data_IF_576230238547
#
_entry.id   IF_576230238547
#
_cell.length_a   1.000
_cell.length_b   1.000
_cell.length_c   1.000
_cell.angle_alpha   90.00
_cell.angle_beta   90.00
_cell.angle_gamma   90.00
#
_symmetry.space_group_name_H-M   'P 1'
#
loop_
_entity.id
_entity.type
_entity.pdbx_description
1 polymer ?
#
# COMPACT_ATOMS: atom_id res chain seq x y z
N UNK A 1 11.88 5.90 12.31
CA UNK A 1 11.19 6.06 11.01
C UNK A 1 10.19 6.59 10.51
N UNK A 2 9.29 6.24 11.12
CA UNK A 2 7.40 7.22 10.77
C UNK A 2 7.89 8.77 11.27
N UNK A 3 8.84 9.42 11.92
CA UNK A 3 9.12 10.37 11.88
C UNK A 3 9.72 11.10 11.16
N UNK A 4 10.41 10.64 9.83
CA UNK A 4 10.80 10.98 8.53
C UNK A 4 10.09 10.93 7.42
N UNK A 5 8.96 11.06 7.73
CA UNK A 5 7.88 11.33 6.67
C UNK A 5 6.70 12.06 6.78
N UNK A 6 6.90 13.70 6.11
CA UNK A 6 6.00 14.53 6.68
C UNK A 6 4.49 14.43 6.69
N UNK A 7 4.10 13.60 5.61
CA UNK A 7 2.60 13.33 5.84
C UNK A 7 2.32 11.66 6.56
N UNK A 8 2.96 11.56 7.43
CA UNK A 8 3.22 9.61 8.01
C UNK A 8 3.21 9.00 7.11
N UNK A 9 3.52 7.50 6.91
CA UNK A 9 3.55 6.30 6.06
C UNK A 9 2.29 5.72 6.28
N UNK A 10 1.83 5.13 5.18
CA UNK A 10 1.31 4.16 4.71
C UNK A 10 1.96 2.58 5.28
N UNK A 11 1.00 1.56 5.75
CA UNK A 11 1.19 0.12 6.60
C UNK A 11 1.99 -0.50 6.12
N UNK A 12 1.66 -0.74 4.26
CA UNK A 12 2.52 -1.38 3.52
C UNK A 12 3.96 -0.78 3.19
N UNK A 13 4.16 0.07 3.36
CA UNK A 13 5.46 0.76 2.88
C UNK A 13 5.97 0.75 3.85
N UNK A 14 5.88 0.89 5.35
CA UNK A 14 6.48 1.15 6.35
C UNK A 14 7.23 -0.39 6.60
N UNK A 15 6.30 -1.37 6.31
CA UNK A 15 6.33 -2.70 6.76
C UNK A 15 7.73 -3.21 5.39
N UNK A 16 8.06 -2.72 4.36
CA UNK A 16 8.39 -2.78 3.23
C UNK A 16 10.37 -2.03 3.43
N UNK A 17 10.33 -1.06 4.04
CA UNK A 17 10.95 0.14 4.72
C UNK A 17 11.71 -0.79 5.58
N UNK A 18 11.06 -1.37 7.04
CA UNK A 18 11.73 -2.26 7.93
C UNK A 18 12.45 -3.56 7.39
N UNK A 19 11.95 -3.90 6.66
CA UNK A 19 12.17 -5.35 5.98
C UNK A 19 13.66 -5.12 5.57
N UNK A 20 13.95 -4.00 4.50
CA UNK A 20 14.93 -3.27 3.86
C UNK A 20 16.32 -3.14 4.82
N UNK A 21 15.85 -2.53 6.37
CA UNK A 21 16.73 -2.22 7.22
C UNK A 21 17.55 -3.66 7.42
N UNK A 22 16.20 -4.65 7.84
CA UNK A 22 17.22 -5.79 8.70
C UNK A 22 17.99 -6.19 7.28
N UNK A 23 17.52 -6.41 5.93
CA UNK A 23 17.97 -7.24 4.91
C UNK A 23 19.60 -6.61 4.88
N UNK A 24 19.65 -5.27 4.27
CA UNK A 24 20.61 -4.39 4.14
C UNK A 24 21.68 -4.41 5.27
N UNK A 25 20.90 -4.19 6.91
CA UNK A 25 22.08 -4.20 7.80
C UNK A 25 22.50 -5.69 8.14
N UNK A 26 21.62 -6.73 7.34
CA UNK A 26 22.62 -8.59 7.52
C UNK A 26 23.77 -8.34 6.60
N UNK A 27 23.88 -7.71 5.25
CA UNK A 27 24.70 -7.47 4.40
C UNK A 27 26.10 -7.00 5.10
N UNK A 28 25.74 -5.53 5.30
CA UNK A 28 26.78 -4.75 5.48
C UNK A 28 27.80 -5.06 7.24
N UNK A 29 26.68 -5.32 8.09
CA UNK A 29 26.84 -5.65 9.64
C UNK A 29 26.74 -6.76 9.89
N UNK A 30 26.46 -8.04 9.47
CA UNK A 30 26.52 -9.39 9.39
C UNK A 30 25.94 -9.93 10.19
N UNK A 31 24.62 -8.76 11.00
CA UNK A 31 23.50 -8.87 11.54
C UNK A 31 22.08 -8.39 11.48
N UNK A 32 21.20 -8.19 11.83
CA UNK A 32 20.19 -7.68 11.76
C UNK A 32 19.86 -7.04 12.49
N UNK A 33 19.24 -5.27 12.87
CA UNK A 33 18.92 -4.22 13.41
C UNK A 33 18.02 -4.89 14.61
N UNK A 34 16.99 -5.45 14.20
CA UNK A 34 15.75 -5.83 15.06
C UNK A 34 15.85 -7.62 14.80
N UNK A 35 15.14 -8.24 16.13
CA UNK A 35 14.99 -9.35 15.69
C UNK A 35 13.56 -9.94 15.31
N UNK A 36 13.03 -8.54 14.62
CA UNK A 36 11.84 -9.22 13.73
C UNK A 36 11.69 -10.83 13.23
N UNK A 37 10.35 -11.58 13.44
CA UNK A 37 10.44 -12.37 12.53
C UNK A 37 9.57 -12.35 11.43
N UNK A 38 10.31 -12.22 9.80
CA UNK A 38 9.80 -12.31 8.87
C UNK A 38 8.94 -13.18 8.22
N UNK A 39 8.24 -12.89 8.22
CA UNK A 39 7.06 -14.31 7.65
C UNK A 39 6.99 -13.99 5.94
N UNK A 40 7.22 -14.83 5.00
CA UNK A 40 6.98 -15.19 3.83
C UNK A 40 5.33 -14.75 3.59
N UNK A 41 5.08 -13.98 3.47
CA UNK A 41 3.64 -14.17 2.58
C UNK A 41 3.31 -13.69 1.66
N UNK A 42 2.63 -13.79 0.69
CA UNK A 42 2.69 -14.13 -0.46
C UNK A 42 2.70 -12.76 -1.32
N UNK A 43 2.38 -11.65 -0.80
CA UNK A 43 2.59 -10.80 -0.95
C UNK A 43 3.99 -9.73 -0.51
N UNK A 44 4.57 -10.54 -0.41
CA UNK A 44 6.08 -10.46 0.14
C UNK A 44 6.27 -10.60 2.00
N UNK A 45 7.68 -9.90 2.44
CA UNK A 45 7.95 -9.85 3.77
C UNK A 45 6.76 -9.20 4.55
N UNK A 46 6.32 -9.73 5.59
CA UNK A 46 5.03 -9.43 6.48
C UNK A 46 5.21 -10.12 8.11
N UNK A 47 5.17 -9.17 8.71
CA UNK A 47 5.83 -9.47 10.49
C UNK A 47 4.20 -8.57 10.81
N UNK A 48 3.64 -9.54 12.01
CA UNK A 48 2.42 -9.23 13.12
C UNK A 48 3.11 -8.33 14.19
N UNK A 49 3.98 -8.39 15.05
CA UNK A 49 4.87 -8.18 15.58
C UNK A 49 4.96 -6.20 15.45
N UNK A 50 5.35 -6.53 14.18
CA UNK A 50 5.63 -4.53 13.42
C UNK A 50 3.62 -4.18 14.15
N UNK A 51 2.89 -4.85 13.34
CA UNK A 51 1.79 -4.24 13.73
C UNK A 51 1.32 -4.16 15.42
N UNK A 52 1.71 -5.13 16.16
CA UNK A 52 1.47 -5.03 17.67
C UNK A 52 2.54 -3.66 18.41
N UNK A 53 3.91 -3.47 17.80
CA UNK A 53 4.18 -2.14 18.01
C UNK A 53 3.61 -1.56 17.62
N UNK A 54 2.96 -1.14 16.07
CA UNK A 54 2.10 -0.07 15.99
C UNK A 54 1.31 0.35 17.12
N UNK A 55 0.41 -0.85 16.83
CA UNK A 55 -1.01 0.21 18.20
C UNK A 55 -0.45 -0.19 19.12
N UNK A 56 0.80 -0.52 19.77
CA UNK A 56 1.48 0.04 20.93
C UNK A 56 1.62 1.01 21.42
N UNK A 57 2.27 1.63 19.84
CA UNK A 57 2.69 3.39 20.21
C UNK A 57 1.49 4.34 19.82
N UNK A 58 0.61 3.91 18.99
CA UNK A 58 -1.03 4.34 18.95
C UNK A 58 -1.37 4.84 19.99
N UNK A 59 -1.33 3.73 21.21
CA UNK A 59 -2.22 3.84 22.20
C UNK A 59 -1.45 4.08 23.10
N UNK A 60 -0.34 4.73 22.83
CA UNK A 60 0.65 5.35 24.18
C UNK A 60 0.86 6.83 23.17
N UNK A 61 0.25 7.16 22.72
CA UNK A 61 -0.09 8.54 21.67
C UNK A 61 1.67 9.22 21.33
N UNK A 62 2.01 7.95 20.63
CA UNK A 62 3.12 8.37 20.36
C UNK A 62 3.30 8.48 18.80
N UNK A 63 2.35 7.38 18.61
CA UNK A 63 1.79 7.93 16.74
C UNK A 63 0.26 8.34 16.61
N UNK A 64 -0.42 9.08 15.96
CA UNK A 64 -1.38 9.30 15.61
C UNK A 64 -1.56 8.53 14.17
N UNK A 65 -2.96 7.88 14.31
CA UNK A 65 -3.68 7.14 13.00
C UNK A 65 -4.37 8.03 12.33
N UNK A 66 -4.15 8.46 11.05
CA UNK A 66 -5.09 9.20 9.84
C UNK A 66 -5.80 7.90 9.14
N UNK A 67 -7.01 7.90 9.46
CA UNK A 67 -7.89 6.89 9.13
C UNK A 67 -8.52 6.84 7.57
N UNK A 68 -7.36 8.13 6.80
CA UNK A 68 -8.08 8.45 5.11
C UNK A 68 -8.19 7.10 4.35
N UNK A 69 -7.95 7.49 3.17
CA UNK A 69 -8.69 6.27 1.78
C UNK A 69 -7.40 4.80 2.47
N UNK A 70 -6.67 5.25 2.86
CA UNK A 70 -5.17 4.49 3.52
C UNK A 70 -4.89 4.48 4.44
N UNK A 71 -4.60 3.63 5.47
CA UNK A 71 -4.26 3.63 6.83
C UNK A 71 -3.06 4.41 6.96
N UNK A 72 -2.90 5.48 7.82
CA UNK A 72 -1.55 6.27 7.95
C UNK A 72 -1.06 6.56 9.13
N UNK A 73 0.36 6.17 9.69
CA UNK A 73 0.87 6.26 10.86
C UNK A 73 2.06 7.80 10.34
N UNK A 74 1.82 8.41 11.83
CA UNK A 74 1.88 10.35 11.84
C UNK A 74 2.79 10.25 13.09
N UNK A 75 4.16 10.36 13.12
CA UNK A 75 4.67 10.74 14.69
C UNK A 75 4.41 11.70 15.32
N UNK A 76 3.88 11.47 16.58
CA UNK A 76 3.72 13.12 17.21
C UNK A 76 4.81 13.12 17.92
N UNK A 77 6.09 12.57 18.02
CA UNK A 77 6.78 12.98 18.89
C UNK A 77 8.33 12.60 18.13
N UNK A 78 9.73 13.14 18.83
CA UNK A 78 10.57 12.86 17.48
C UNK A 78 11.21 11.64 18.24
N UNK A 79 11.74 10.36 17.66
CA UNK A 79 11.70 9.48 18.85
C UNK A 79 13.35 9.30 19.33
N UNK A 80 13.75 8.61 20.21
CA UNK A 80 14.93 8.65 20.93
C UNK A 80 16.21 8.47 20.09
N UNK A 81 17.24 9.18 20.11
CA UNK A 81 18.15 8.93 19.32
C UNK A 81 18.65 7.20 18.80
N UNK A 82 18.99 6.85 17.71
CA UNK A 82 19.58 5.62 17.23
C UNK A 82 21.34 5.41 17.68
N UNK A 83 21.19 4.31 17.89
CA UNK A 83 23.21 4.05 17.89
C UNK A 83 24.00 4.42 16.25
N UNK A 84 24.64 5.09 16.36
CA UNK A 84 24.93 5.20 15.25
C UNK A 84 25.18 4.51 14.07
N UNK A 85 25.29 3.40 14.16
CA UNK A 85 25.47 1.81 12.93
C UNK A 85 24.18 1.70 12.79
N UNK A 86 22.83 1.49 13.87
CA UNK A 86 21.56 1.42 13.18
C UNK A 86 20.91 2.69 12.52
N UNK A 87 21.74 3.58 12.90
CA UNK A 87 21.17 5.13 12.62
C UNK A 87 21.20 5.48 10.82
N UNK A 88 22.76 5.00 10.74
CA UNK A 88 23.11 5.21 9.10
C UNK A 88 22.74 4.02 8.67
N UNK A 89 22.21 2.77 8.82
CA UNK A 89 21.34 2.00 7.89
C UNK A 89 20.15 2.39 7.81
N UNK A 90 19.58 2.77 8.98
CA UNK A 90 17.79 3.50 8.63
C UNK A 90 17.98 4.39 8.18
N UNK A 91 18.91 5.79 8.13
CA UNK A 91 19.04 6.84 7.30
C UNK A 91 19.33 6.18 5.81
N UNK A 92 20.47 5.85 5.52
CA UNK A 92 20.27 5.06 3.96
C UNK A 92 19.24 4.59 3.12
N UNK A 93 18.71 3.52 4.02
CA UNK A 93 17.16 2.99 3.11
C UNK A 93 15.76 3.98 3.37
N UNK A 94 15.87 5.02 4.33
CA UNK A 94 14.82 6.40 3.66
C UNK A 94 15.44 6.71 2.67
N UNK A 95 17.03 7.49 2.70
CA UNK A 95 17.20 8.08 1.68
C UNK A 95 16.94 7.18 0.27
N UNK A 96 17.58 6.13 0.41
CA UNK A 96 17.66 5.35 -1.00
C UNK A 96 15.78 5.08 -1.35
N UNK A 97 15.83 4.79 -0.47
CA UNK A 97 13.97 4.20 -0.72
C UNK A 97 12.68 4.35 -0.19
N UNK A 98 12.50 5.49 0.60
CA UNK A 98 11.68 6.16 1.32
C UNK A 98 10.43 6.82 0.18
N UNK A 99 10.84 7.32 -0.56
CA UNK A 99 10.14 7.72 -1.31
C UNK A 99 10.23 7.47 -2.54
N UNK A 100 10.55 6.76 -2.88
CA UNK A 100 10.66 5.73 -4.19
C UNK A 100 9.30 5.23 -4.45
N UNK A 101 8.22 5.47 -5.89
CA UNK A 101 7.33 4.96 -6.00
C UNK A 101 7.27 3.56 -5.64
N UNK A 102 5.57 2.95 -4.92
CA UNK A 102 5.62 1.99 -4.70
C UNK A 102 5.38 0.63 -5.23
N UNK A 103 5.39 0.74 -6.59
CA UNK A 103 5.69 -0.29 -7.62
C UNK A 103 7.21 -0.87 -7.47
N UNK A 104 8.45 0.41 -7.66
CA UNK A 104 9.72 0.30 -7.68
C UNK A 104 10.09 -0.10 -6.36
N UNK A 105 9.49 0.74 -5.14
CA UNK A 105 10.17 0.20 -3.75
C UNK A 105 9.58 -1.44 -3.70
N UNK A 106 8.72 -2.26 -4.04
CA UNK A 106 8.38 -3.86 -3.99
C UNK A 106 8.99 -4.58 -4.61
N UNK A 107 9.28 -3.81 -6.31
CA UNK A 107 10.12 -4.89 -6.74
C UNK A 107 11.63 -4.81 -6.26
N UNK A 108 12.16 -3.75 -5.75
CA UNK A 108 13.09 -3.98 -4.93
C UNK A 108 13.44 -4.95 -3.24
N UNK A 109 12.40 -5.07 -3.13
CA UNK A 109 11.84 -5.82 -1.93
C UNK A 109 11.68 -7.24 -2.26
N UNK A 110 10.98 -7.77 -3.56
CA UNK A 110 11.14 -8.86 -3.82
C UNK A 110 12.62 -9.38 -4.40
N UNK A 111 13.24 -8.78 -5.05
CA UNK A 111 14.48 -8.74 -5.32
C UNK A 111 15.73 -9.19 -4.12
N UNK A 112 15.20 -8.68 -2.88
CA UNK A 112 16.29 -8.82 -2.04
C UNK A 112 15.63 -9.86 -1.05
N UNK A 113 14.32 -10.37 -1.36
CA UNK A 113 13.74 -11.55 -0.97
C UNK A 113 14.02 -12.95 -1.89
N UNK A 114 14.73 -12.68 -2.52
CA UNK A 114 15.13 -13.64 -3.68
C UNK A 114 13.93 -13.72 -4.97
N UNK A 115 13.12 -13.43 -4.72
CA UNK A 115 11.68 -13.76 -6.08
C UNK A 115 12.32 -12.42 -7.26
N UNK A 116 12.10 -13.15 -8.25
CA UNK A 116 12.40 -12.90 -9.63
C UNK A 116 10.89 -12.39 -10.44
N UNK A 117 10.60 -11.28 -11.20
CA UNK A 117 9.60 -10.96 -11.78
C UNK A 117 8.46 -10.83 -11.34
N UNK A 118 8.42 -9.47 -10.19
CA UNK A 118 7.59 -8.85 -10.09
C UNK A 118 6.65 -7.87 -11.00
N UNK A 119 5.32 -8.43 -11.04
CA UNK A 119 4.52 -8.21 -11.72
C UNK A 119 2.98 -7.19 -10.83
N UNK A 120 3.13 -6.25 -11.17
CA UNK A 120 2.57 -5.42 -10.47
C UNK A 120 0.83 -5.45 -10.79
N UNK A 121 0.09 -5.94 -12.33
CA UNK A 121 -0.84 -6.20 -12.48
C UNK A 121 -1.34 -7.89 -11.41
N UNK A 122 -0.28 -9.11 -11.88
CA UNK A 122 -0.75 -9.89 -11.48
C UNK A 122 -0.77 -9.49 -9.63
N UNK A 123 0.20 -9.16 -8.75
CA UNK A 123 0.00 -9.01 -7.45
C UNK A 123 -0.97 -8.46 -7.63
N UNK A 124 -1.94 -7.17 -8.12
CA UNK A 124 -3.12 -6.51 -7.14
C UNK A 124 -4.02 -7.69 -7.73
N UNK A 125 -3.98 -8.44 -8.60
CA UNK A 125 -5.19 -9.30 -9.01
C UNK A 125 -4.89 -10.25 -8.00
N UNK A 126 -3.99 -10.68 -7.70
CA UNK A 126 -4.01 -11.99 -6.68
C UNK A 126 -4.28 -11.87 -5.17
N UNK A 127 -4.20 -10.57 -4.79
CA UNK A 127 -4.52 -9.76 -3.49
C UNK A 127 -5.84 -9.47 -3.64
N UNK A 128 -6.98 -8.74 -4.84
CA UNK A 128 -8.43 -8.79 -4.80
C UNK A 128 -8.87 -10.03 -4.60
N UNK A 129 -8.49 -11.48 -5.28
CA UNK A 129 -8.77 -12.72 -5.37
C UNK A 129 -8.49 -13.06 -4.06
N UNK A 130 -7.60 -12.97 -3.27
CA UNK A 130 -7.47 -13.28 -1.75
C UNK A 130 -8.45 -12.58 -0.71
N UNK A 131 -9.30 -11.65 -1.43
CA UNK A 131 -9.94 -10.77 -0.04
C UNK A 131 -10.87 -11.36 0.87
N UNK A 132 -11.85 -12.05 -0.20
CA UNK A 132 -12.55 -13.23 0.74
C UNK A 132 -12.36 -13.96 1.52
N UNK A 133 -10.55 -14.30 1.60
CA UNK A 133 -9.91 -15.16 2.59
C UNK A 133 -9.54 -14.75 3.87
N UNK A 134 -8.85 -13.86 3.02
CA UNK A 134 -7.92 -12.91 4.38
C UNK A 134 -8.12 -11.53 4.45
N UNK A 135 -8.49 -11.24 5.62
CA UNK A 135 -9.05 -9.59 5.61
C UNK A 135 -7.72 -8.59 5.36
N UNK A 136 -6.70 -9.37 5.89
CA UNK A 136 -5.54 -8.50 5.77
C UNK A 136 -5.20 -7.86 4.29
N UNK A 137 -5.77 -9.11 3.12
CA UNK A 137 -5.66 -8.65 1.69
C UNK A 137 -5.99 -7.38 1.40
N UNK A 138 -7.89 -6.93 1.66
CA UNK A 138 -7.99 -5.48 1.71
C UNK A 138 -7.30 -4.67 2.19
N UNK A 139 -7.06 -4.40 2.90
CA UNK A 139 -6.38 -3.48 3.77
C UNK A 139 -4.60 -3.67 2.68
N UNK A 140 -4.27 -4.40 2.52
CA UNK A 140 -2.78 -4.31 1.39
C UNK A 140 -3.15 -3.82 0.59
N UNK A 141 -4.37 -4.41 -0.25
CA UNK A 141 -4.87 -4.53 -1.48
C UNK A 141 -5.04 -2.67 -1.91
N UNK A 142 -5.84 -1.89 -1.06
CA UNK A 142 -6.40 -0.74 -0.66
C UNK A 142 -5.23 0.30 -0.27
N UNK A 143 -4.40 -0.10 0.04
CA UNK A 143 -2.64 0.72 0.89
C UNK A 143 -1.95 0.66 -0.31
N UNK A 144 -1.71 -0.30 -0.74
CA UNK A 144 -1.33 -0.62 -2.14
C UNK A 144 -1.32 0.36 -3.74
N UNK A 145 -2.80 0.64 -3.82
CA UNK A 145 -3.30 1.40 -4.67
C UNK A 145 -3.40 2.61 -4.31
N UNK A 146 -3.69 3.32 -3.02
CA UNK A 146 -3.89 4.63 -2.96
C UNK A 146 -2.67 4.79 -2.89
N UNK A 147 -0.98 4.51 -2.40
CA UNK A 147 0.30 4.90 -1.68
C UNK A 147 0.94 4.81 -3.36
N UNK A 148 0.46 3.99 -4.52
CA UNK A 148 0.83 3.99 -6.43
C UNK A 148 0.40 5.09 -6.53
N UNK A 149 -0.78 5.47 -6.46
CA UNK A 149 -1.43 6.22 -7.21
C UNK A 149 -2.22 7.43 -6.64
N UNK A 150 -1.99 7.81 -5.59
CA UNK A 150 -2.24 8.78 -4.94
C UNK A 150 -2.99 10.04 -5.23
N UNK A 151 -2.32 10.73 -6.26
CA UNK A 151 -2.55 11.77 -6.88
C UNK A 151 -3.67 11.42 -8.16
N UNK A 152 -3.65 10.05 -8.50
CA UNK A 152 -4.96 9.82 -9.40
C UNK A 152 -6.06 9.70 -8.71
N UNK A 153 -6.37 9.42 -7.57
CA UNK A 153 -7.43 8.74 -6.48
C UNK A 153 -7.75 10.68 -5.49
N UNK A 154 -6.77 11.61 -5.92
CA UNK A 154 -7.25 12.93 -5.10
C UNK A 154 -8.19 13.68 -6.63
N UNK A 155 -8.32 13.12 -7.86
CA UNK A 155 -8.88 13.48 -8.86
C UNK A 155 -10.54 12.65 -8.94
N UNK A 156 -10.39 11.49 -8.13
CA UNK A 156 -11.88 10.73 -8.10
C UNK A 156 -12.59 11.02 -7.28
N UNK A 157 -14.16 10.69 -7.27
CA UNK A 157 -15.09 10.27 -5.66
C UNK A 157 -14.08 10.01 -4.71
N UNK A 158 -14.04 10.64 -3.93
CA UNK A 158 -13.82 10.43 -2.69
C UNK A 158 -13.81 8.85 -1.93
N UNK A 159 -15.18 8.75 -2.23
CA UNK A 159 -15.47 6.95 -2.03
C UNK A 159 -15.28 6.15 -2.49
N UNK A 160 -14.29 6.35 -3.82
CA UNK A 160 -14.11 5.15 -5.16
C UNK A 160 -13.05 4.23 -4.21
N UNK A 161 -12.29 4.29 -3.70
CA UNK A 161 -11.60 3.58 -2.95
C UNK A 161 -12.28 2.15 -2.29
N UNK A 162 -13.31 3.20 -1.30
CA UNK A 162 -13.93 2.36 -0.38
C UNK A 162 -14.96 1.70 -1.07
N UNK A 163 -15.77 1.81 -1.57
CA UNK A 163 -16.19 0.95 -2.45
C UNK A 163 -15.79 0.07 -3.39
N UNK A 164 -14.39 0.22 -3.61
CA UNK A 164 -14.35 -0.43 -4.44
C UNK A 164 -12.96 -2.05 -3.84
N UNK A 165 -13.41 -1.59 -2.67
CA UNK A 165 -12.52 -2.77 -1.03
C UNK A 165 -14.09 -3.05 -0.72
N UNK A 166 -15.00 -2.76 -0.77
CA UNK A 166 -16.55 -3.65 -1.00
C UNK A 166 -17.00 -4.61 -1.89
N UNK A 167 -17.24 -3.79 -2.95
CA UNK A 167 -17.21 -4.24 -4.41
C UNK A 167 -16.04 -5.60 -4.50
N UNK A 168 -15.24 -5.67 -4.57
CA UNK A 168 -13.67 -6.81 -4.26
C UNK A 168 -14.03 -7.93 -3.07
N UNK A 169 -14.83 -7.57 -2.04
CA UNK A 169 -14.86 -8.63 -0.74
C UNK A 169 -16.07 -9.36 -1.81
N UNK A 170 -17.13 -8.42 -2.70
CA UNK A 170 -18.60 -8.91 -2.67
C UNK A 170 -18.15 -10.38 -4.12
N UNK A 171 -17.31 -9.19 -5.06
CA UNK A 171 -17.04 -10.17 -6.17
C UNK A 171 -15.83 -11.37 -6.17
N UNK A 172 -14.59 -11.38 -5.29
CA UNK A 172 -14.31 -12.53 -4.76
C UNK A 172 -14.75 -13.75 -4.86
N UNK A 173 -15.89 -13.59 -3.94
CA UNK A 173 -16.86 -14.63 -3.74
C UNK A 173 -17.52 -15.32 -4.71
N UNK A 174 -18.34 -14.42 -5.53
CA UNK A 174 -19.23 -14.21 -6.19
C UNK A 174 -19.13 -14.26 -7.74
N UNK A 175 -18.19 -13.51 -8.47
CA UNK A 175 -17.88 -13.40 -9.61
C UNK A 175 -16.07 -13.00 -9.59
N UNK A 176 -15.92 -13.84 -9.89
CA UNK A 176 -14.20 -13.76 -10.42
C UNK A 176 -13.50 -13.17 -11.30
N UNK A 177 -14.46 -13.10 -12.55
CA UNK A 177 -14.12 -12.73 -13.78
C UNK A 177 -14.73 -11.26 -13.75
N UNK A 178 -15.55 -11.03 -13.28
CA UNK A 178 -16.02 -9.58 -13.13
C UNK A 178 -15.48 -8.50 -12.76
N UNK A 179 -14.71 -9.42 -10.67
CA UNK A 179 -13.16 -9.22 -9.98
C UNK A 179 -12.36 -8.33 -11.10
N UNK A 180 -11.66 -9.38 -11.67
CA UNK A 180 -11.15 -9.12 -12.65
C UNK A 180 -10.82 -7.86 -13.91
N UNK A 181 -12.73 -8.16 -14.04
CA UNK A 181 -12.23 -6.41 -15.29
C UNK A 181 -12.76 -5.45 -14.32
N UNK A 182 -13.37 -5.35 -13.29
CA UNK A 182 -13.25 -4.19 -12.67
C UNK A 182 -11.96 -3.86 -12.07
N UNK A 183 -11.24 -4.48 -11.86
CA UNK A 183 -9.72 -4.24 -11.17
C UNK A 183 -8.92 -3.90 -12.61
N UNK A 184 -8.94 -4.76 -13.37
CA UNK A 184 -8.47 -3.90 -14.60
C UNK A 184 -8.44 -2.45 -14.85
N UNK A 185 -10.01 -2.46 -14.85
CA UNK A 185 -10.04 -1.13 -15.47
C UNK A 185 -10.02 0.23 -14.40
N UNK A 186 -10.22 -0.05 -13.20
CA UNK A 186 -9.30 0.73 -12.33
C UNK A 186 -8.10 0.72 -12.20
N UNK A 187 -7.16 -0.26 -12.83
CA UNK A 187 -5.76 -0.05 -12.82
C UNK A 187 -5.15 0.78 -13.88
N UNK A 188 -6.13 0.59 -15.05
CA UNK A 188 -5.60 1.11 -16.46
C UNK A 188 -5.98 2.66 -16.12
N UNK A 189 -7.58 3.01 -16.03
CA UNK A 189 -7.84 4.15 -15.67
C UNK A 189 -6.80 4.97 -14.19
N UNK A 190 -6.13 4.39 -13.29
CA UNK A 190 -5.59 5.33 -12.45
C UNK A 190 -4.11 5.40 -13.07
N UNK A 191 -3.81 4.39 -13.76
CA UNK A 191 -2.22 4.66 -14.52
C UNK A 191 -2.26 5.73 -16.05
N UNK A 192 -3.40 6.25 -16.72
CA UNK A 192 -3.67 6.79 -17.16
C UNK A 192 -4.13 8.67 -16.63
N UNK A 193 -4.40 8.48 -15.66
CA UNK A 193 -4.83 9.60 -14.72
C UNK A 193 -3.41 10.08 -14.03
N UNK A 194 -2.66 8.90 -13.62
CA UNK A 194 -1.11 9.60 -12.96
C UNK A 194 -0.63 9.67 -14.15
N UNK A 195 -0.30 9.73 -15.26
CA UNK A 195 0.77 10.58 -16.45
C UNK A 195 0.08 12.16 -16.59
N UNK A 196 -1.49 12.39 -16.28
CA UNK A 196 -2.11 13.39 -16.33
C UNK A 196 -1.50 14.41 -14.87
N UNK A 197 -1.85 13.46 -14.28
CA UNK A 197 -1.36 14.41 -12.46
C UNK A 197 -0.77 15.45 -12.24
N UNK A 198 1.09 14.94 -12.88
CA UNK A 198 1.88 15.85 -12.97
C UNK A 198 1.55 17.30 -13.83
N UNK A 199 0.71 17.25 -15.11
CA UNK A 199 0.79 18.44 -15.97
C UNK A 199 0.03 19.85 -15.54
N UNK A 200 -0.91 19.22 -13.99
CA UNK A 200 -1.84 20.06 -13.75
C UNK A 200 -3.12 20.48 -15.03
N UNK A 201 -3.12 20.06 -16.02
CA UNK A 201 -3.83 20.27 -17.07
C UNK A 201 -5.33 19.43 -16.30
N UNK A 202 -6.49 19.77 -17.06
CA UNK A 202 -7.81 19.40 -16.59
C UNK A 202 -7.58 17.66 -17.57
N UNK A 203 -8.21 17.11 -16.73
CA UNK A 203 -8.35 15.32 -17.50
C UNK A 203 -8.85 15.72 -18.53
N UNK A 204 -8.53 14.68 -19.78
CA UNK A 204 -9.32 14.83 -21.18
C UNK A 204 -10.90 13.95 -20.95
N UNK A 205 -11.70 14.29 -21.58
CA UNK A 205 -12.88 14.20 -21.59
C UNK A 205 -13.41 12.84 -21.46
N UNK A 206 -12.54 11.62 -22.16
CA UNK A 206 -12.75 10.58 -22.80
C UNK A 206 -12.30 9.96 -21.04
N UNK A 207 -11.17 10.29 -20.33
CA UNK A 207 -10.62 10.09 -19.03
C UNK A 207 -12.06 9.94 -18.16
N UNK A 208 -12.47 11.47 -18.49
CA UNK A 208 -13.69 11.57 -17.18
C UNK A 208 -14.68 10.61 -17.38
N UNK A 209 -15.15 10.50 -18.95
CA UNK A 209 -16.60 9.96 -18.50
C UNK A 209 -16.06 8.19 -18.62
N UNK A 210 -14.80 7.57 -18.66
CA UNK A 210 -14.21 6.41 -17.99
C UNK A 210 -14.72 5.79 -16.55
N UNK A 211 -14.00 7.50 -16.15
CA UNK A 211 -13.90 7.23 -14.73
C UNK A 211 -15.67 7.36 -13.71
N UNK A 212 -16.35 8.32 -14.53
CA UNK A 212 -17.88 7.90 -14.23
C UNK A 212 -18.42 6.70 -14.74
N UNK A 213 -18.23 6.14 -15.72
CA UNK A 213 -19.01 4.87 -15.55
C UNK A 213 -18.28 3.68 -14.67
N UNK A 214 -17.05 3.98 -14.68
CA UNK A 214 -16.32 3.14 -13.68
C UNK A 214 -16.86 3.08 -12.15
N UNK A 215 -16.87 4.60 -11.58
CA UNK A 215 -17.79 4.75 -10.58
C UNK A 215 -19.08 4.08 -10.69
N UNK A 216 -19.77 4.36 -11.47
CA UNK A 216 -21.02 3.97 -10.87
C UNK A 216 -20.97 2.53 -10.73
N UNK A 217 -20.60 1.52 -11.72
CA UNK A 217 -20.59 0.26 -11.84
C UNK A 217 -20.07 -0.26 -10.22
N UNK A 218 -18.91 0.63 -9.83
CA UNK A 218 -18.37 -0.49 -8.50
C UNK A 218 -19.42 -0.22 -7.44
N UNK A 219 -19.84 1.35 -7.68
CA UNK A 219 -21.25 1.58 -6.97
C UNK A 219 -22.69 0.47 -6.57
N UNK A 220 -22.93 0.76 -7.94
CA UNK A 220 -23.77 -0.78 -8.00
C UNK A 220 -23.20 -1.93 -7.41
N UNK A 221 -21.58 -2.34 -7.80
CA UNK A 221 -21.65 -3.43 -7.53
C UNK A 221 -21.61 -3.70 -5.85
N UNK A 222 -20.76 -2.62 -5.29
CA UNK A 222 -21.39 -2.14 -3.58
C UNK A 222 -22.33 -2.06 -2.82
N UNK A 223 -23.12 -1.14 -3.47
CA UNK A 223 -24.53 -1.50 -3.08
C UNK A 223 -25.52 -3.30 -3.20
N UNK A 224 -24.98 -4.06 -4.34
CA UNK A 224 -25.50 -5.80 -4.02
C UNK A 224 -24.64 -5.83 -3.00
N UNK A 225 -23.49 -5.97 -2.66
CA UNK A 225 -23.06 -6.35 -1.80
C UNK A 225 -23.50 -6.29 -0.67
N UNK A 226 -24.30 -4.88 0.35
CA UNK A 226 -24.71 -4.40 1.01
C UNK A 226 -26.21 -5.59 0.99
N UNK A 227 -26.63 -5.48 0.36
CA UNK A 227 -28.22 -6.02 0.28
C UNK A 227 -28.19 -7.63 0.46
N UNK A 228 -26.96 -8.44 0.14
CA UNK A 228 -27.17 -9.75 0.54
C UNK A 228 -27.17 -10.57 -0.87
#
# INVERSE_FOLDING_TARGET
MVSRFPRGVGRTRLMKLLFLVDAISSKELGHRITDIEWKRWVFGPFSREVLDVLDTLVRSERLYVDAGPEVRYIALEEPPPLPEDVRRVVDKVIREYGFMPLKMLLTRVYEEYGVKGFDWYREIFELARSVDRDRDSVIELVGRLYDEYREAFEMLPKEMLALYAIAVGHLSTYDVKRLNEITKDLLDLLEEMNKHASSKEPLPTTIRNRAKNLYTEILNTAAEAIKG
#
